data_IF_276741660602
#
_entry.id   IF_276741660602
#
_cell.length_a   1.000
_cell.length_b   1.000
_cell.length_c   1.000
_cell.angle_alpha   90.00
_cell.angle_beta   90.00
_cell.angle_gamma   90.00
#
_symmetry.space_group_name_H-M   'P 1'
#
loop_
_entity.id
_entity.type
_entity.pdbx_description
1 polymer ?
#
# COMPACT_ATOMS: atom_id res chain seq x y z
N UNK A 1 0.72 -6.28 17.34
CA UNK A 1 -0.29 -5.15 16.96
C UNK A 1 -0.68 -5.48 15.85
N UNK A 2 -2.58 -5.50 15.29
CA UNK A 2 -3.25 -5.94 14.08
C UNK A 2 -3.81 -4.48 14.12
N UNK A 3 -3.65 -4.14 12.71
CA UNK A 3 -3.93 -2.19 12.12
C UNK A 3 -4.79 -2.94 11.47
N UNK A 4 -6.13 -2.49 11.24
CA UNK A 4 -7.23 -2.36 9.80
C UNK A 4 -7.40 -1.44 9.28
N UNK A 5 -8.08 -1.44 7.91
CA UNK A 5 -8.56 0.15 7.10
C UNK A 5 -8.64 -0.20 5.78
N UNK A 6 -9.38 0.36 5.56
CA UNK A 6 -9.66 0.59 4.03
C UNK A 6 -8.92 0.77 2.93
N UNK A 7 -8.91 0.54 1.21
CA UNK A 7 -8.49 0.84 0.01
C UNK A 7 -8.75 1.84 -0.16
N UNK A 8 -8.79 3.41 0.29
CA UNK A 8 -9.41 4.58 -0.27
C UNK A 8 -10.09 5.13 0.68
N UNK A 9 -10.79 6.07 0.58
CA UNK A 9 -11.25 6.89 1.35
C UNK A 9 -12.78 6.15 1.85
N UNK A 10 -13.18 6.03 3.19
CA UNK A 10 -14.69 5.29 3.60
C UNK A 10 -15.95 5.81 2.64
N UNK A 11 -16.93 4.85 2.41
CA UNK A 11 -17.60 4.92 1.81
C UNK A 11 -18.80 6.15 2.74
N UNK A 12 -18.70 5.79 4.07
CA UNK A 12 -19.42 6.55 5.18
C UNK A 12 -18.89 7.68 4.65
N UNK A 13 -17.60 8.46 4.50
CA UNK A 13 -17.18 9.96 4.56
C UNK A 13 -17.99 10.77 3.44
N UNK A 14 -18.54 11.54 4.21
CA UNK A 14 -19.45 12.47 3.52
C UNK A 14 -18.55 13.52 2.82
N UNK A 15 -17.28 13.93 3.41
CA UNK A 15 -16.52 15.29 2.61
C UNK A 15 -15.62 14.84 1.49
N UNK A 16 -15.43 13.32 1.33
CA UNK A 16 -14.80 12.98 0.60
C UNK A 16 -13.22 13.25 0.13
N UNK A 17 -12.63 13.59 0.99
CA UNK A 17 -11.91 14.22 1.35
C UNK A 17 -10.22 13.58 2.00
N UNK A 18 -8.96 13.35 1.58
CA UNK A 18 -8.23 12.65 2.72
C UNK A 18 -8.03 12.94 4.06
N UNK A 19 -8.23 14.29 4.68
CA UNK A 19 -8.81 14.99 5.57
C UNK A 19 -9.89 14.31 6.28
N UNK A 20 -10.96 13.93 5.96
CA UNK A 20 -12.30 13.64 6.33
C UNK A 20 -12.35 12.41 5.72
N UNK A 21 -11.63 11.64 5.58
CA UNK A 21 -11.13 10.09 5.60
C UNK A 21 -10.27 9.31 6.76
N UNK A 22 -9.01 10.31 6.84
CA UNK A 22 -7.87 10.16 8.31
C UNK A 22 -9.33 10.17 9.30
N UNK A 23 -10.31 11.03 9.89
CA UNK A 23 -11.00 11.72 10.61
C UNK A 23 -11.93 10.04 10.70
N UNK A 24 -12.46 9.99 9.78
CA UNK A 24 -13.32 8.83 9.44
C UNK A 24 -12.98 7.66 10.02
N UNK A 25 -12.00 7.28 9.40
CA UNK A 25 -11.02 6.12 10.36
C UNK A 25 -10.78 5.74 11.29
N UNK A 26 -10.20 6.85 12.33
CA UNK A 26 -10.08 6.74 13.15
C UNK A 26 -11.55 6.77 14.07
N UNK A 27 -12.44 7.67 13.84
CA UNK A 27 -13.86 7.48 14.46
C UNK A 27 -14.32 6.22 14.31
N UNK A 28 -14.20 4.88 13.42
CA UNK A 28 -14.67 3.71 13.33
C UNK A 28 -13.84 2.53 13.88
N UNK A 29 -12.90 3.24 14.42
CA UNK A 29 -11.75 3.16 15.73
C UNK A 29 -11.14 2.20 14.58
N UNK A 30 -11.15 2.21 13.27
CA UNK A 30 -9.57 1.65 11.91
C UNK A 30 -8.48 1.94 12.25
N UNK A 31 -7.25 2.22 12.28
CA UNK A 31 -6.10 2.31 12.74
C UNK A 31 -5.06 2.13 11.15
N UNK A 32 -5.63 1.86 9.88
CA UNK A 32 -5.25 2.02 8.77
C UNK A 32 -5.84 2.53 7.66
N UNK A 33 -5.32 3.73 6.55
CA UNK A 33 -5.70 4.09 5.49
C UNK A 33 -5.07 3.79 4.53
N UNK A 34 -5.29 2.95 3.10
CA UNK A 34 -4.39 3.05 2.07
C UNK A 34 -4.78 4.34 0.81
N UNK A 35 -4.51 5.64 0.34
CA UNK A 35 -4.66 6.03 -0.63
C UNK A 35 -4.40 5.57 -1.84
N UNK A 36 -5.29 5.26 -2.34
CA UNK A 36 -5.49 5.02 -4.26
C UNK A 36 -4.80 6.30 -4.83
N UNK A 37 -3.43 6.17 -5.59
CA UNK A 37 -3.58 7.03 -6.72
C UNK A 37 -3.87 6.65 -7.97
N UNK A 38 -5.24 7.25 -8.62
CA UNK A 38 -5.61 6.46 -9.67
C UNK A 38 -5.19 8.15 -10.58
N UNK A 39 -4.15 7.55 -11.48
CA UNK A 39 -3.93 8.13 -12.95
C UNK A 39 -3.06 9.43 -12.14
N UNK A 40 -1.79 9.51 -11.72
CA UNK A 40 -1.45 10.69 -11.41
C UNK A 40 0.28 11.13 -12.97
N UNK A 41 -1.19 11.53 -14.03
CA UNK A 41 -0.18 12.16 -14.86
C UNK A 41 -0.10 14.07 -14.44
N UNK A 42 1.31 13.79 -14.17
CA UNK A 42 1.83 15.12 -13.98
C UNK A 42 1.89 16.13 -15.18
N UNK A 43 1.73 17.76 -14.78
CA UNK A 43 2.14 18.85 -16.00
C UNK A 43 2.80 19.37 -15.90
N UNK A 44 3.69 20.10 -16.62
CA UNK A 44 4.36 21.14 -16.28
C UNK A 44 3.31 22.46 -16.96
N UNK A 45 3.98 23.57 -16.09
CA UNK A 45 3.46 24.47 -16.03
C UNK A 45 4.94 25.76 -16.01
N UNK A 46 4.48 26.87 -16.15
CA UNK A 46 5.50 27.72 -16.17
C UNK A 46 5.21 28.65 -14.74
N UNK A 47 6.52 28.99 -14.30
CA UNK A 47 5.90 29.63 -12.81
C UNK A 47 5.31 31.30 -13.10
N UNK A 48 4.71 31.53 -12.58
CA UNK A 48 4.61 33.17 -12.19
C UNK A 48 5.38 34.13 -12.11
N UNK A 49 6.64 34.90 -12.68
CA UNK A 49 7.38 35.51 -12.36
C UNK A 49 7.07 36.63 -11.38
N UNK A 50 6.23 36.89 -10.77
CA UNK A 50 5.80 38.04 -9.81
C UNK A 50 5.54 37.25 -8.84
N UNK A 51 4.62 36.18 -8.63
CA UNK A 51 4.38 34.73 -7.46
C UNK A 51 5.14 34.52 -6.54
N UNK A 52 5.95 33.57 -7.85
CA UNK A 52 6.36 32.11 -7.96
C UNK A 52 8.18 31.98 -7.99
N UNK A 53 8.56 32.76 -8.40
CA UNK A 53 9.75 32.94 -8.62
C UNK A 53 10.86 33.32 -7.24
N UNK A 54 11.46 32.43 -7.14
CA UNK A 54 12.22 32.72 -5.57
C UNK A 54 11.72 31.75 -4.66
N UNK A 55 10.25 31.26 -4.43
CA UNK A 55 9.93 30.41 -3.47
C UNK A 55 10.34 29.54 -3.60
N UNK A 56 9.55 28.02 -2.69
CA UNK A 56 10.21 27.20 -2.82
C UNK A 56 8.40 26.11 -3.33
N UNK A 57 8.49 25.06 -3.67
CA UNK A 57 7.22 24.68 -3.73
C UNK A 57 6.72 24.25 -2.87
N UNK A 58 6.66 24.30 -1.28
CA UNK A 58 6.48 24.22 -0.35
C UNK A 58 5.23 25.49 -0.17
N UNK A 59 5.13 26.39 -0.63
CA UNK A 59 5.20 27.71 -0.59
C UNK A 59 3.82 28.10 -1.62
N UNK A 60 4.15 27.10 -2.49
CA UNK A 60 2.22 27.61 -3.65
C UNK A 60 1.42 26.35 -3.78
N UNK A 61 0.50 27.33 -3.80
CA UNK A 61 -0.95 26.69 -4.02
C UNK A 61 -1.36 26.31 -5.41
N UNK A 62 -2.32 25.63 -5.65
CA UNK A 62 -2.52 25.56 -7.26
C UNK A 62 -4.32 25.08 -6.73
N UNK A 63 -4.63 25.42 -7.89
CA UNK A 63 -6.19 25.72 -8.08
C UNK A 63 -6.97 24.43 -7.83
N UNK A 64 -5.98 23.06 -8.78
CA UNK A 64 -6.18 21.67 -9.44
C UNK A 64 -5.54 20.62 -8.95
N UNK A 65 -4.67 20.75 -8.16
CA UNK A 65 -3.57 19.87 -7.56
C UNK A 65 -2.75 20.64 -6.18
N UNK A 66 -1.37 20.12 -6.45
CA UNK A 66 -0.59 20.74 -6.01
C UNK A 66 1.01 20.28 -7.16
N UNK A 67 1.80 21.06 -6.38
CA UNK A 67 3.55 21.13 -7.23
C UNK A 67 4.21 20.08 -6.35
N UNK A 68 4.92 18.76 -7.05
CA UNK A 68 5.52 18.04 -6.51
C UNK A 68 6.71 18.40 -6.63
N UNK A 69 7.69 19.16 -7.98
CA UNK A 69 8.93 19.45 -8.15
C UNK A 69 9.01 20.63 -9.20
N UNK A 70 10.56 20.47 -9.58
CA UNK A 70 10.69 21.66 -10.44
C UNK A 70 11.36 20.79 -11.46
N UNK A 71 11.22 21.09 -12.55
CA UNK A 71 11.32 20.63 -14.11
C UNK A 71 12.32 21.60 -14.68
N UNK A 72 13.78 21.85 -14.73
CA UNK A 72 15.33 22.54 -14.90
C UNK A 72 15.92 21.65 -16.19
N UNK A 73 15.97 22.18 -17.17
CA UNK A 73 16.81 22.17 -17.90
C UNK A 73 16.22 20.10 -18.57
N UNK A 74 15.20 19.71 -18.02
CA UNK A 74 14.67 18.62 -18.49
C UNK A 74 14.70 17.44 -17.58
N UNK A 75 15.77 17.47 -16.31
CA UNK A 75 16.22 17.27 -15.08
C UNK A 75 14.43 17.51 -13.79
N UNK A 76 13.95 16.50 -13.44
CA UNK A 76 13.51 16.80 -12.03
C UNK A 76 13.47 17.03 -10.79
N UNK A 77 13.81 18.06 -10.08
CA UNK A 77 14.41 18.62 -8.96
C UNK A 77 12.84 17.93 -7.94
N UNK A 78 12.81 17.13 -6.96
CA UNK A 78 12.48 16.68 -6.14
C UNK A 78 12.54 17.15 -4.42
N UNK A 79 13.76 18.20 -4.73
CA UNK A 79 13.61 19.02 -3.19
C UNK A 79 12.57 19.93 -3.06
N UNK A 80 12.20 19.84 -1.75
CA UNK A 80 11.13 20.93 -1.74
C UNK A 80 11.47 22.53 -1.14
N UNK A 81 12.81 22.19 -0.62
CA UNK A 81 13.97 23.59 -0.34
C UNK A 81 14.42 24.07 -1.45
N UNK A 82 14.41 24.04 -2.48
CA UNK A 82 15.05 24.36 -3.93
C UNK A 82 14.32 25.55 -4.42
N UNK A 83 14.83 26.64 -4.50
CA UNK A 83 14.12 27.70 -5.22
C UNK A 83 13.63 27.83 -6.71
N UNK A 84 12.95 27.99 -6.90
CA UNK A 84 12.07 28.23 -8.76
C UNK A 84 13.03 29.28 -8.66
N UNK A 85 13.30 29.23 -10.86
CA UNK A 85 13.74 30.17 -11.09
C UNK A 85 13.17 30.52 -11.98
N UNK A 86 13.18 31.79 -12.90
CA UNK A 86 12.62 32.01 -13.91
C UNK A 86 12.71 31.01 -15.40
N UNK A 87 13.75 30.24 -15.78
CA UNK A 87 13.70 29.37 -16.39
C UNK A 87 12.71 27.88 -16.58
N UNK A 88 12.51 27.54 -14.83
CA UNK A 88 11.64 26.36 -14.45
C UNK A 88 10.58 26.39 -15.39
N UNK A 89 10.34 24.90 -15.27
CA UNK A 89 8.75 24.65 -15.06
C UNK A 89 8.13 24.06 -13.93
N UNK A 90 6.94 23.91 -13.37
CA UNK A 90 6.57 23.78 -12.00
C UNK A 90 5.96 22.01 -12.78
N UNK A 91 5.90 21.44 -11.74
CA UNK A 91 5.34 20.01 -11.88
C UNK A 91 3.98 19.95 -11.50
N UNK A 92 3.22 20.53 -11.94
CA UNK A 92 1.55 19.68 -11.12
C UNK A 92 0.82 18.38 -11.47
N UNK A 93 0.62 18.22 -10.29
CA UNK A 93 -0.24 17.08 -10.18
C UNK A 93 -1.52 17.51 -9.77
N UNK A 94 -2.62 16.93 -11.15
CA UNK A 94 -3.93 17.13 -10.69
C UNK A 94 -4.36 16.15 -9.43
N UNK A 95 -4.69 16.28 -8.54
CA UNK A 95 -5.20 15.70 -7.79
C UNK A 95 -5.65 16.53 -6.59
N UNK A 96 -6.79 15.58 -5.92
CA UNK A 96 -7.50 16.07 -4.93
C UNK A 96 -7.29 15.71 -3.68
N UNK A 97 -5.46 15.39 -3.27
CA UNK A 97 -5.39 14.69 -1.51
C UNK A 97 -5.17 15.77 -1.06
N UNK A 98 -4.47 17.15 -1.46
CA UNK A 98 -4.03 18.39 -1.23
C UNK A 98 -4.16 19.51 -1.89
N UNK A 99 -4.58 20.62 -1.29
CA UNK A 99 -4.35 21.93 -2.18
C UNK A 99 -2.90 22.53 -2.51
N UNK A 100 -2.24 22.40 -1.53
CA UNK A 100 -1.02 22.84 -1.54
C UNK A 100 0.23 21.47 -0.92
N UNK A 101 1.47 21.66 -1.37
CA UNK A 101 2.16 20.28 -0.81
C UNK A 101 2.27 20.23 1.27
N UNK A 102 2.14 21.79 1.44
CA UNK A 102 2.33 21.89 2.98
C UNK A 102 1.10 21.27 3.76
N UNK A 103 0.28 21.04 3.05
CA UNK A 103 -1.14 20.61 3.77
C UNK A 103 -1.13 19.05 3.56
N UNK A 104 -0.21 18.45 2.84
CA UNK A 104 0.18 16.91 2.87
C UNK A 104 1.19 16.48 3.82
N UNK A 105 1.50 17.22 4.59
CA UNK A 105 2.49 17.27 6.03
C UNK A 105 1.27 17.85 7.26
N UNK A 106 0.34 18.82 7.01
CA UNK A 106 -0.30 18.64 8.26
C UNK A 106 -1.51 17.16 7.92
N UNK A 107 -1.58 16.75 7.27
CA UNK A 107 -3.19 15.36 6.85
C UNK A 107 -1.89 14.53 7.66
N UNK A 108 -0.30 14.10 7.44
CA UNK A 108 0.44 13.24 8.04
C UNK A 108 0.82 13.35 9.32
N UNK A 109 0.32 14.62 9.71
CA UNK A 109 0.64 15.24 11.76
C UNK A 109 -0.80 14.46 11.75
N UNK A 110 -2.06 14.92 11.44
CA UNK A 110 -3.23 14.11 11.75
C UNK A 110 -3.39 13.06 12.05
N UNK A 111 -2.75 12.59 10.75
CA UNK A 111 -3.11 10.91 10.81
C UNK A 111 -2.04 10.05 12.26
N UNK A 112 -0.41 10.41 12.53
CA UNK A 112 -0.09 10.22 13.68
C UNK A 112 -1.14 10.95 14.98
N UNK A 113 -1.11 12.10 14.94
CA UNK A 113 -2.49 12.34 16.68
C UNK A 113 -3.41 11.16 16.37
N UNK A 114 -4.15 10.84 15.30
CA UNK A 114 -5.20 10.00 15.74
C UNK A 114 -5.07 8.51 15.44
N UNK A 115 -3.79 8.10 15.39
CA UNK A 115 -3.47 6.83 15.34
C UNK A 115 -3.61 6.08 14.17
N UNK A 116 -4.17 7.06 12.82
CA UNK A 116 -4.17 6.42 11.71
C UNK A 116 -2.90 6.53 10.68
N UNK A 117 -2.34 4.99 10.02
CA UNK A 117 -1.24 4.35 9.46
C UNK A 117 -1.33 4.84 7.75
N UNK A 118 -0.71 5.66 7.64
CA UNK A 118 -1.22 5.83 6.27
C UNK A 118 -0.28 5.24 5.10
N UNK A 119 -0.71 4.48 4.29
CA UNK A 119 0.13 3.89 2.85
C UNK A 119 -0.47 4.53 1.73
N UNK A 120 -0.08 4.29 0.24
CA UNK A 120 -0.12 4.79 -0.58
C UNK A 120 -0.23 3.69 -1.91
N UNK A 121 -1.52 3.67 -2.83
CA UNK A 121 -1.21 2.30 -3.73
C UNK A 121 -1.38 2.86 -5.23
N UNK A 122 -0.39 2.82 -5.96
CA UNK A 122 0.12 3.23 -7.43
C UNK A 122 -1.09 2.71 -8.11
N UNK A 123 -1.07 3.28 -9.35
CA UNK A 123 -2.26 2.34 -10.28
C UNK A 123 -1.97 1.28 -10.39
N UNK A 124 -3.12 0.27 -10.26
CA UNK A 124 -2.75 -1.52 -11.00
C UNK A 124 -2.06 -1.83 -12.24
N UNK A 125 -2.28 -0.57 -13.34
CA UNK A 125 -1.31 -0.59 -14.22
C UNK A 125 -0.05 -0.68 -14.81
N UNK A 126 0.86 -0.73 -13.41
CA UNK A 126 2.30 -0.24 -13.83
C UNK A 126 2.99 -1.13 -14.67
N UNK A 127 3.75 -0.78 -15.54
CA UNK A 127 4.52 -1.71 -16.08
C UNK A 127 5.86 -1.04 -15.75
N UNK A 128 7.01 -2.13 -15.20
CA UNK A 128 8.44 -1.78 -15.25
C UNK A 128 8.96 -2.57 -15.86
N UNK A 129 8.51 -3.56 -16.92
CA UNK A 129 9.34 -4.09 -17.68
C UNK A 129 9.39 -4.24 -19.23
N UNK A 130 9.85 -2.70 -19.59
CA UNK A 130 10.48 -2.73 -20.73
C UNK A 130 11.09 -1.45 -20.96
N UNK A 131 11.45 -0.15 -21.65
CA UNK A 131 12.08 0.85 -22.10
C UNK A 131 11.74 2.27 -22.54
N UNK A 132 10.18 1.46 -22.94
CA UNK A 132 9.23 3.13 -23.31
C UNK A 132 9.00 3.84 -22.58
N UNK A 133 8.32 4.86 -23.10
CA UNK A 133 7.65 5.87 -22.48
C UNK A 133 6.90 5.41 -21.44
N UNK A 134 6.31 4.22 -21.76
CA UNK A 134 5.47 3.78 -20.72
C UNK A 134 5.71 3.28 -19.14
N UNK A 135 7.05 2.97 -19.21
CA UNK A 135 7.85 2.43 -18.25
C UNK A 135 8.53 3.48 -17.74
N UNK A 136 8.60 4.92 -18.25
CA UNK A 136 9.37 6.12 -18.14
C UNK A 136 8.35 6.41 -17.36
N UNK A 137 6.88 6.74 -17.52
CA UNK A 137 5.64 7.23 -16.81
C UNK A 137 5.52 6.74 -15.74
N UNK A 138 5.87 4.88 -15.74
CA UNK A 138 5.30 4.43 -14.34
C UNK A 138 6.41 4.62 -13.11
N UNK A 139 7.95 4.98 -14.03
CA UNK A 139 8.76 5.23 -12.45
C UNK A 139 8.53 6.65 -12.15
N UNK A 140 7.97 7.45 -12.91
CA UNK A 140 7.92 8.92 -12.76
C UNK A 140 6.61 8.92 -11.90
N UNK A 141 5.54 7.99 -11.91
CA UNK A 141 4.27 7.74 -10.88
C UNK A 141 4.98 7.22 -9.46
N UNK A 142 6.23 6.64 -9.74
CA UNK A 142 6.84 6.01 -8.25
C UNK A 142 7.54 6.89 -7.79
N UNK A 143 7.86 7.87 -8.37
CA UNK A 143 8.52 8.95 -7.54
C UNK A 143 7.85 10.17 -6.93
N UNK A 144 6.62 10.08 -8.04
CA UNK A 144 5.71 11.01 -7.29
C UNK A 144 4.62 10.66 -5.94
N UNK A 145 4.01 9.18 -5.95
CA UNK A 145 4.13 8.41 -4.93
C UNK A 145 5.07 8.30 -3.88
N UNK A 146 6.04 7.96 -3.87
CA UNK A 146 7.20 8.31 -2.89
C UNK A 146 7.27 9.87 -2.02
N UNK A 147 7.71 11.04 -2.95
CA UNK A 147 7.21 12.44 -2.54
C UNK A 147 5.80 12.36 -1.56
N UNK A 148 5.34 12.25 -2.17
CA UNK A 148 3.77 12.75 -1.53
C UNK A 148 3.34 11.82 -0.44
N UNK A 149 3.89 10.54 -0.68
CA UNK A 149 3.85 9.21 0.77
C UNK A 149 4.63 9.98 1.86
N UNK A 150 5.89 10.07 1.59
CA UNK A 150 7.22 11.03 2.33
C UNK A 150 6.45 12.16 3.13
N UNK A 151 6.02 13.09 2.41
CA UNK A 151 5.08 14.22 3.02
C UNK A 151 4.30 14.04 4.21
N UNK A 152 3.43 13.39 3.74
CA UNK A 152 2.13 12.50 4.46
C UNK A 152 3.01 11.56 6.13
N UNK A 153 3.78 11.57 6.00
CA UNK A 153 4.43 10.81 6.82
C UNK A 153 4.00 9.28 7.17
N UNK A 154 3.58 8.84 5.72
CA UNK A 154 3.19 7.47 5.39
C UNK A 154 4.17 6.35 5.86
N UNK A 155 3.72 4.87 5.44
CA UNK A 155 4.65 4.18 5.59
C UNK A 155 5.09 3.17 4.74
N UNK A 156 4.30 2.76 3.61
CA UNK A 156 4.32 2.12 2.69
C UNK A 156 3.69 2.97 1.37
N UNK A 157 4.51 2.55 -0.01
CA UNK A 157 3.94 2.78 -1.46
C UNK A 157 4.01 1.56 -1.81
N UNK A 158 2.70 1.12 -2.11
CA UNK A 158 2.83 -0.16 -2.57
C UNK A 158 2.46 -0.41 -4.08
N UNK A 159 2.73 -1.08 -5.43
CA UNK A 159 2.86 -1.11 -6.38
C UNK A 159 2.99 -2.78 -6.92
N UNK A 160 1.97 -2.90 -7.97
CA UNK A 160 2.35 -3.91 -8.82
C UNK A 160 3.66 -3.59 -10.04
N UNK A 161 4.50 -4.33 -10.95
CA UNK A 161 5.51 -4.23 -11.21
C UNK A 161 5.28 -4.02 -13.02
N UNK A 162 4.71 -4.61 -13.59
CA UNK A 162 4.68 -5.22 -14.71
C UNK A 162 3.60 -6.16 -15.22
N UNK A 163 3.64 -6.85 -16.43
CA UNK A 163 2.79 -7.92 -17.18
C UNK A 163 3.77 -8.69 -18.37
N UNK A 164 3.29 -9.27 -18.59
CA UNK A 164 3.93 -10.21 -19.64
C UNK A 164 3.01 -10.27 -20.81
N UNK A 165 3.72 -9.13 -21.88
CA UNK A 165 3.50 -8.77 -22.80
C UNK A 165 3.94 -9.99 -23.96
N UNK A 166 2.92 -10.32 -25.22
CA UNK A 166 3.31 -11.40 -25.88
C UNK A 166 4.39 -11.83 -26.62
N UNK A 167 5.11 -10.19 -26.87
CA UNK A 167 6.10 -10.10 -27.94
C UNK A 167 7.47 -9.94 -27.18
N UNK A 168 7.40 -10.15 -25.95
CA UNK A 168 8.70 -9.85 -25.18
C UNK A 168 9.01 -11.84 -24.32
N UNK A 169 9.74 -12.06 -24.51
CA UNK A 169 10.65 -12.56 -22.94
C UNK A 169 10.53 -12.77 -21.68
N UNK A 170 10.07 -13.67 -21.22
CA UNK A 170 9.71 -13.55 -19.62
C UNK A 170 10.82 -12.83 -18.81
N UNK A 171 11.87 -13.76 -19.36
CA UNK A 171 13.51 -12.93 -19.07
C UNK A 171 13.43 -11.43 -18.76
N UNK A 172 13.57 -11.38 -20.07
CA UNK A 172 14.06 -9.76 -20.49
C UNK A 172 13.41 -8.93 -19.70
N UNK A 173 11.76 -9.27 -19.72
CA UNK A 173 11.31 -8.22 -18.39
C UNK A 173 11.43 -8.59 -17.26
N UNK A 174 11.97 -9.75 -16.35
CA UNK A 174 12.10 -9.78 -15.44
C UNK A 174 13.46 -8.99 -15.19
N UNK A 175 14.50 -8.92 -16.47
CA UNK A 175 15.89 -8.45 -15.56
C UNK A 175 15.39 -7.06 -15.68
N UNK A 176 14.90 -6.43 -16.31
CA UNK A 176 14.13 -5.07 -16.94
C UNK A 176 13.99 -4.38 -15.43
N UNK A 177 12.75 -5.34 -14.88
CA UNK A 177 12.03 -4.45 -13.81
C UNK A 177 12.80 -4.51 -12.61
N UNK A 178 14.04 -5.21 -12.75
CA UNK A 178 15.22 -5.70 -11.70
C UNK A 178 15.64 -4.75 -11.74
N UNK A 179 16.24 -3.94 -13.09
CA UNK A 179 17.40 -3.00 -13.29
C UNK A 179 16.44 -1.35 -13.03
N UNK A 180 15.12 -1.26 -13.47
CA UNK A 180 14.76 0.02 -13.39
C UNK A 180 14.54 0.11 -11.69
N UNK A 181 14.04 -1.05 -10.96
CA UNK A 181 13.94 -0.74 -9.26
C UNK A 181 15.49 -0.74 -8.91
N UNK A 182 16.25 -0.98 -9.07
CA UNK A 182 17.38 -1.17 -8.56
C UNK A 182 18.05 0.19 -8.54
N UNK A 183 17.86 1.30 -9.94
CA UNK A 183 17.52 2.52 -10.65
C UNK A 183 17.13 3.42 -9.48
N UNK A 184 15.83 3.07 -9.67
CA UNK A 184 14.56 3.98 -8.65
C UNK A 184 15.05 3.51 -7.24
N UNK A 185 15.45 2.66 -6.65
CA UNK A 185 16.24 2.36 -5.28
C UNK A 185 16.98 3.08 -4.78
N UNK A 186 18.00 2.93 -5.94
CA UNK A 186 19.43 4.31 -5.65
C UNK A 186 18.64 5.64 -5.70
N UNK A 187 18.20 6.44 -6.60
CA UNK A 187 17.48 7.54 -5.87
C UNK A 187 16.53 7.77 -5.00
N UNK A 188 15.72 6.39 -4.71
CA UNK A 188 14.97 7.06 -3.23
C UNK A 188 15.55 7.14 -1.96
N UNK A 189 16.91 6.47 -1.68
CA UNK A 189 18.03 6.58 -0.94
C UNK A 189 18.47 7.76 -1.13
N UNK A 190 19.05 8.24 -2.03
CA UNK A 190 19.29 9.44 -2.20
C UNK A 190 18.66 10.63 -1.86
N UNK A 191 17.67 10.58 -2.26
CA UNK A 191 16.54 11.75 -1.44
C UNK A 191 16.52 11.20 -0.55
N UNK A 192 16.59 10.38 0.49
CA UNK A 192 16.38 10.33 1.93
C UNK A 192 14.80 9.97 1.97
N UNK A 193 14.10 9.28 1.46
CA UNK A 193 12.85 9.29 1.78
C UNK A 193 12.71 8.04 2.50
N UNK A 194 11.53 8.36 3.65
CA UNK A 194 11.33 7.14 4.60
C UNK A 194 10.38 6.73 4.23
N UNK A 195 9.55 6.36 3.39
CA UNK A 195 8.75 5.31 3.15
C UNK A 195 9.14 4.24 2.71
N UNK A 196 8.73 2.80 2.77
CA UNK A 196 9.02 1.41 1.69
C UNK A 196 8.50 1.56 0.50
N UNK A 197 9.05 0.76 -0.16
CA UNK A 197 8.11 0.34 -1.19
C UNK A 197 7.96 -1.16 -1.13
N UNK A 198 6.80 -1.30 -0.80
CA UNK A 198 6.01 -2.49 -1.52
C UNK A 198 6.14 -2.66 -2.68
N UNK A 199 6.47 -4.02 -3.25
CA UNK A 199 5.97 -4.98 -4.85
C UNK A 199 4.87 -6.33 -3.60
N UNK A 200 3.80 -6.25 -4.84
CA UNK A 200 2.68 -6.79 -4.29
C UNK A 200 2.89 -7.81 -5.45
N UNK A 201 2.13 -9.18 -4.52
CA UNK A 201 1.83 -10.49 -5.18
C UNK A 201 0.88 -10.40 -5.94
N UNK A 202 0.16 -10.36 -7.46
CA UNK A 202 -0.45 -10.23 -8.30
C UNK A 202 -1.22 -11.75 -8.44
N UNK A 203 -2.47 -10.94 -8.91
CA UNK A 203 -3.94 -12.58 -8.93
C UNK A 203 -3.75 -13.11 -10.26
N UNK A 204 -3.06 -12.75 -11.50
CA UNK A 204 -3.01 -13.40 -12.66
C UNK A 204 -1.96 -13.82 -13.43
N UNK A 205 -2.09 -14.84 -13.96
CA UNK A 205 -1.08 -15.81 -14.16
C UNK A 205 -0.05 -15.17 -15.20
N UNK A 206 -0.67 -14.51 -16.35
CA UNK A 206 0.56 -13.28 -17.35
C UNK A 206 0.73 -11.97 -16.42
N UNK A 207 0.29 -11.81 -15.03
CA UNK A 207 1.00 -10.51 -14.81
C UNK A 207 2.36 -10.93 -13.61
N UNK A 208 3.16 -10.40 -14.12
CA UNK A 208 4.19 -10.54 -12.83
C UNK A 208 3.71 -10.06 -11.51
N UNK A 209 4.49 -11.30 -10.88
CA UNK A 209 3.97 -11.15 -9.36
C UNK A 209 3.47 -12.28 -8.81
N UNK A 210 4.16 -13.60 -8.90
CA UNK A 210 3.77 -14.77 -8.18
C UNK A 210 4.93 -14.48 -7.07
N UNK A 211 4.76 -15.46 -5.88
CA UNK A 211 4.82 -15.14 -4.38
C UNK A 211 6.66 -16.11 -4.79
N UNK A 212 6.81 -16.73 -5.65
CA UNK A 212 8.59 -16.79 -5.41
C UNK A 212 8.97 -14.99 -6.03
N UNK A 213 8.50 -14.84 -7.05
CA UNK A 213 8.86 -13.64 -7.51
C UNK A 213 9.09 -13.02 -7.10
N UNK A 214 7.97 -12.02 -6.24
CA UNK A 214 7.97 -11.11 -5.14
C UNK A 214 9.45 -11.34 -4.18
N UNK A 215 9.40 -12.23 -3.50
CA UNK A 215 10.52 -12.85 -2.90
C UNK A 215 11.90 -12.91 -3.17
N UNK A 216 12.63 -13.21 -4.13
CA UNK A 216 13.46 -12.98 -5.02
C UNK A 216 13.83 -12.22 -5.42
N UNK A 217 12.78 -11.02 -6.01
CA UNK A 217 13.16 -9.41 -5.81
C UNK A 217 13.67 -8.70 -4.60
N UNK A 218 12.73 -9.04 -4.02
CA UNK A 218 12.90 -8.12 -2.64
C UNK A 218 14.00 -8.91 -1.89
N UNK A 219 15.22 -10.03 -2.00
CA UNK A 219 15.78 -10.89 -1.41
C UNK A 219 16.73 -9.88 -2.74
N UNK A 220 17.19 -9.73 -3.99
CA UNK A 220 18.03 -8.89 -4.34
C UNK A 220 18.56 -7.88 -4.31
N UNK A 221 17.15 -7.08 -4.02
CA UNK A 221 17.16 -5.68 -4.10
C UNK A 221 16.51 -4.95 -2.80
N UNK A 222 17.61 -4.70 -1.74
CA UNK A 222 17.73 -3.94 -0.75
C UNK A 222 16.41 -2.61 -0.67
N UNK A 223 16.07 -2.80 0.27
CA UNK A 223 15.07 -1.65 0.54
C UNK A 223 13.66 -1.89 -0.16
N UNK A 224 13.42 -3.22 -0.95
CA UNK A 224 11.94 -3.36 -1.10
C UNK A 224 11.31 -4.22 -0.20
N UNK A 225 10.63 -4.36 -0.08
CA UNK A 225 9.23 -5.10 1.10
C UNK A 225 8.38 -5.66 0.30
N UNK A 226 8.40 -7.44 0.59
CA UNK A 226 7.01 -7.75 -0.22
C UNK A 226 5.69 -7.65 0.40
N UNK A 227 4.63 -7.84 -0.21
CA UNK A 227 3.18 -7.18 -0.15
C UNK A 227 2.28 -8.35 -0.05
N UNK A 228 1.65 -8.73 1.35
CA UNK A 228 0.98 -10.20 0.80
C UNK A 228 -0.44 -9.73 0.31
N UNK A 229 -0.88 -9.91 -0.95
CA UNK A 229 -2.40 -9.72 -1.32
C UNK A 229 -3.05 -11.08 -1.13
N UNK A 230 -3.81 -11.36 -0.15
CA UNK A 230 -4.30 -12.80 0.07
C UNK A 230 -5.47 -13.27 -1.11
N UNK A 231 -6.45 -12.05 -1.49
CA UNK A 231 -7.11 -12.46 -2.52
C UNK A 231 -6.57 -13.25 -3.73
N UNK A 232 -5.16 -11.94 -4.32
CA UNK A 232 -4.39 -12.42 -5.30
C UNK A 232 -3.78 -13.67 -5.18
N UNK A 233 -3.26 -13.58 -3.81
CA UNK A 233 -2.66 -15.15 -4.37
C UNK A 233 -3.73 -16.73 -3.97
N UNK A 234 -4.52 -16.54 -3.24
CA UNK A 234 -5.53 -17.04 -3.75
C UNK A 234 -5.77 -17.63 -4.83
N UNK A 235 -6.45 -16.43 -5.40
CA UNK A 235 -6.72 -16.55 -6.91
C UNK A 235 -5.38 -17.61 -7.62
N UNK A 236 -4.24 -17.14 -7.58
CA UNK A 236 -3.26 -17.94 -8.56
C UNK A 236 -2.70 -19.00 -7.99
N UNK A 237 -3.33 -19.24 -7.06
CA UNK A 237 -2.58 -20.97 -6.24
C UNK A 237 -4.24 -21.58 -6.06
N UNK A 238 -5.32 -21.36 -7.10
CA UNK A 238 -6.36 -21.60 -7.18
C UNK A 238 -7.24 -22.34 -5.93
N UNK A 239 -7.36 -21.12 -5.13
CA UNK A 239 -7.89 -21.56 -3.81
C UNK A 239 -7.24 -22.28 -2.37
N UNK A 240 -5.74 -22.14 -2.54
CA UNK A 240 -4.93 -22.84 -1.22
C UNK A 240 -5.10 -22.70 -0.10
N UNK A 241 -5.91 -20.94 -0.01
CA UNK A 241 -5.95 -20.46 1.79
C UNK A 241 -7.60 -20.99 2.07
N UNK A 242 -7.27 -21.95 2.74
CA UNK A 242 -8.19 -22.59 3.50
C UNK A 242 -8.39 -22.91 4.93
N UNK A 243 -7.42 -22.84 5.34
CA UNK A 243 -7.35 -23.45 6.90
C UNK A 243 -6.31 -22.31 7.62
N UNK A 244 -5.93 -22.44 9.03
CA UNK A 244 -5.42 -21.73 9.81
C UNK A 244 -4.04 -21.33 9.36
N UNK A 245 -3.14 -22.87 9.04
CA UNK A 245 -2.35 -23.17 8.66
C UNK A 245 -1.69 -22.81 7.78
N UNK A 246 -2.46 -22.68 6.71
CA UNK A 246 -2.12 -22.11 5.12
C UNK A 246 -2.12 -20.68 5.22
N UNK A 247 -2.40 -19.98 5.56
CA UNK A 247 -2.43 -18.60 6.22
C UNK A 247 -1.12 -18.46 7.26
N UNK A 248 -0.90 -18.91 7.98
CA UNK A 248 0.18 -18.82 9.07
C UNK A 248 1.71 -19.12 8.59
N UNK A 249 1.81 -19.99 7.94
CA UNK A 249 2.83 -20.28 7.30
C UNK A 249 3.27 -19.52 5.72
N UNK A 250 2.07 -19.11 5.48
CA UNK A 250 2.09 -17.51 4.36
C UNK A 250 2.84 -16.60 5.22
N UNK A 251 2.44 -16.05 6.34
CA UNK A 251 2.47 -15.18 6.94
C UNK A 251 4.46 -15.25 7.58
N UNK A 252 4.31 -16.20 7.74
CA UNK A 252 5.47 -16.31 8.59
C UNK A 252 6.98 -16.61 7.25
N UNK A 253 6.48 -16.54 6.06
CA UNK A 253 7.80 -16.28 4.77
C UNK A 253 7.26 -14.65 4.66
N UNK A 254 6.89 -14.06 5.21
CA UNK A 254 6.75 -12.43 4.77
C UNK A 254 7.71 -11.48 6.14
N UNK A 255 7.13 -12.41 7.64
CA UNK A 255 7.92 -11.61 8.47
C UNK A 255 9.49 -11.24 8.77
N UNK A 256 10.25 -12.06 7.53
CA UNK A 256 11.90 -12.03 8.06
C UNK A 256 12.40 -10.91 6.82
N UNK A 257 11.40 -10.21 6.11
CA UNK A 257 12.04 -9.15 5.52
C UNK A 257 10.99 -7.52 6.29
N UNK A 258 10.42 -8.05 7.28
CA UNK A 258 10.27 -6.73 8.45
C UNK A 258 10.47 -6.75 9.56
N UNK A 259 11.68 -6.07 10.05
CA UNK A 259 12.67 -5.59 10.87
C UNK A 259 12.33 -4.77 11.90
N UNK A 260 12.70 -4.89 12.71
CA UNK A 260 12.31 -3.80 14.34
C UNK A 260 11.11 -3.37 14.60
N UNK A 261 10.15 -4.32 14.78
CA UNK A 261 9.00 -4.63 14.78
C UNK A 261 8.01 -3.67 13.45
N UNK A 262 8.57 -3.72 12.14
CA UNK A 262 7.69 -3.02 10.90
C UNK A 262 6.62 -4.16 11.33
N UNK A 263 4.99 -3.37 10.83
CA UNK A 263 4.18 -4.34 10.87
C UNK A 263 4.19 -4.69 8.83
N UNK A 264 3.77 -5.89 8.80
CA UNK A 264 4.02 -7.30 8.00
C UNK A 264 2.99 -6.51 6.92
N UNK A 265 2.62 -5.71 5.71
CA UNK A 265 1.68 -5.53 4.61
C UNK A 265 1.01 -6.17 4.14
N UNK A 266 -0.61 -6.06 4.34
CA UNK A 266 -0.95 -7.47 3.89
C UNK A 266 -2.31 -6.76 3.03
N UNK A 267 -3.08 -7.00 2.72
CA UNK A 267 -4.72 -6.84 1.72
C UNK A 267 -5.77 -8.53 1.77
N UNK A 268 -6.81 -8.25 2.18
CA UNK A 268 -7.90 -9.10 2.39
C UNK A 268 -9.33 -8.50 1.70
N UNK A 269 -9.72 -9.28 1.28
CA UNK A 269 -11.45 -9.15 0.67
C UNK A 269 -11.63 -10.41 0.59
N UNK A 270 -12.81 -10.83 -0.38
CA UNK A 270 -13.36 -11.98 -1.00
C UNK A 270 -12.68 -11.70 -2.15
N UNK A 271 -12.77 -12.77 -3.44
CA UNK A 271 -12.38 -13.04 -4.44
C UNK A 271 -13.53 -14.04 -4.94
N UNK A 272 -13.09 -13.65 -6.28
CA UNK A 272 -13.78 -14.64 -8.02
C UNK A 272 -12.91 -14.90 -8.83
N UNK A 273 -12.27 -16.30 -9.35
CA UNK A 273 -11.31 -15.88 -9.78
C UNK A 273 -11.89 -17.14 -11.03
N UNK A 274 -10.86 -17.64 -11.98
CA UNK A 274 -11.15 -18.78 -12.77
C UNK A 274 -10.55 -20.21 -12.74
N UNK A 275 -10.53 -21.13 -13.71
CA UNK A 275 -10.36 -22.63 -13.05
C UNK A 275 -8.66 -22.55 -13.64
N UNK A 276 -8.22 -21.64 -14.34
CA UNK A 276 -6.89 -21.59 -14.77
C UNK A 276 -6.09 -20.43 -13.31
N UNK A 277 -6.71 -19.84 -12.42
CA UNK A 277 -6.58 -19.12 -11.44
C UNK A 277 -6.09 -18.24 -11.35
N UNK A 278 -6.85 -17.26 -12.62
CA UNK A 278 -6.54 -15.82 -12.61
C UNK A 278 -7.81 -15.21 -12.21
N UNK A 279 -7.46 -14.30 -11.34
CA UNK A 279 -8.37 -13.01 -10.50
C UNK A 279 -9.24 -12.50 -11.93
N UNK A 280 -10.71 -12.58 -11.46
CA UNK A 280 -11.40 -12.00 -12.09
C UNK A 280 -12.32 -10.80 -11.58
N UNK A 281 -12.47 -10.48 -10.22
CA UNK A 281 -12.59 -9.31 -9.31
C UNK A 281 -12.64 -9.63 -7.87
N UNK A 282 -12.51 -8.71 -7.93
CA UNK A 282 -12.41 -8.32 -5.66
C UNK A 282 -13.68 -8.84 -5.50
N UNK A 283 -14.33 -8.93 -4.08
CA UNK A 283 -15.61 -9.29 -3.92
C UNK A 283 -15.55 -9.13 -2.16
N UNK A 284 -17.00 -8.50 -1.57
CA UNK A 284 -17.23 -8.58 -0.61
C UNK A 284 -16.53 -9.69 0.46
N UNK A 285 -16.13 -9.86 1.64
CA UNK A 285 -15.58 -10.54 2.16
C UNK A 285 -16.36 -12.01 2.59
N UNK A 286 -17.37 -12.11 2.50
CA UNK A 286 -18.47 -12.63 2.75
C UNK A 286 -18.85 -13.74 1.15
N UNK A 287 -18.46 -13.09 0.55
CA UNK A 287 -18.44 -14.03 -0.88
C UNK A 287 -17.28 -14.76 -1.36
N UNK A 288 -17.44 -15.79 -1.75
CA UNK A 288 -16.23 -16.46 -2.39
C UNK A 288 -16.00 -17.57 -1.68
N UNK A 289 -15.09 -18.33 -1.75
CA UNK A 289 -14.40 -19.48 -0.90
C UNK A 289 -13.51 -18.94 0.36
N UNK A 290 -12.34 -18.17 -0.60
CA UNK A 290 -11.54 -17.20 0.45
C UNK A 290 -12.59 -16.83 1.73
N UNK A 291 -12.26 -17.05 3.08
CA UNK A 291 -13.15 -16.81 4.29
C UNK A 291 -11.71 -16.04 5.22
N UNK A 292 -12.09 -15.53 5.97
CA UNK A 292 -11.34 -14.89 6.84
C UNK A 292 -11.31 -14.97 8.17
N UNK A 293 -12.03 -16.10 8.79
CA UNK A 293 -11.93 -16.55 9.80
C UNK A 293 -11.08 -17.69 10.13
N UNK A 294 -10.67 -18.38 9.08
CA UNK A 294 -9.03 -19.08 8.96
C UNK A 294 -8.08 -18.07 9.54
N UNK A 295 -7.78 -16.80 8.58
CA UNK A 295 -6.44 -16.38 8.62
C UNK A 295 -7.09 -15.50 9.97
N UNK A 296 -8.03 -15.26 10.85
CA UNK A 296 -8.43 -14.26 12.37
C UNK A 296 -8.12 -15.33 13.08
N UNK A 297 -7.99 -16.71 12.79
CA UNK A 297 -7.78 -18.24 13.71
C UNK A 297 -5.75 -17.87 13.81
N UNK A 298 -5.32 -17.75 12.84
CA UNK A 298 -3.80 -18.09 12.12
C UNK A 298 -2.86 -16.28 13.08
N UNK A 299 -3.64 -15.25 12.81
CA UNK A 299 -3.81 -14.10 13.59
C UNK A 299 -3.50 -14.02 15.63
N UNK A 300 -4.80 -14.98 15.45
CA UNK A 300 -4.46 -15.32 17.37
C UNK A 300 -3.17 -16.05 18.13
N UNK A 301 -3.16 -17.18 16.89
CA UNK A 301 -1.73 -18.06 17.26
C UNK A 301 -0.49 -17.25 17.21
N UNK A 302 -0.11 -16.60 16.28
CA UNK A 302 0.67 -16.04 15.46
C UNK A 302 0.99 -14.57 16.51
N UNK A 303 0.27 -13.43 16.82
CA UNK A 303 0.16 -12.58 17.08
C UNK A 303 1.53 -11.85 16.65
N UNK A 304 0.77 -11.50 15.40
CA UNK A 304 2.54 -10.88 14.44
C UNK A 304 1.72 -9.36 14.74
N UNK A 305 2.97 -8.33 13.81
CA UNK A 305 2.90 -7.12 13.99
C UNK A 305 1.98 -6.89 12.59
N UNK A 306 0.85 -6.52 12.25
CA UNK A 306 0.35 -6.78 10.78
C UNK A 306 -0.39 -5.64 10.59
N UNK A 307 -0.57 -5.18 9.28
CA UNK A 307 -1.27 -3.94 8.64
C UNK A 307 -2.32 -5.03 7.38
N UNK A 308 -3.67 -4.65 7.72
CA UNK A 308 -4.71 -5.55 7.05
C UNK A 308 -5.62 -4.56 6.29
N UNK A 309 -5.24 -4.71 5.01
CA UNK A 309 -6.14 -3.05 4.12
C UNK A 309 -7.12 -4.08 3.52
N UNK A 310 -8.59 -3.60 3.64
CA UNK A 310 -9.99 -4.20 3.11
C UNK A 310 -9.64 -3.58 1.23
N UNK A 311 -9.04 -4.50 0.59
CA UNK A 311 -9.47 -3.90 -1.10
C UNK A 311 -11.07 -4.23 -1.50
N UNK A 312 -11.75 -4.95 -0.86
CA UNK A 312 -13.20 -4.87 -0.81
C UNK A 312 -14.18 -4.10 -1.15
N UNK A 313 -14.88 -3.97 -2.38
CA UNK A 313 -15.87 -3.04 -2.91
C UNK A 313 -16.93 -2.27 -1.31
N UNK A 314 -16.53 -3.18 -0.55
CA UNK A 314 -17.24 -2.45 0.49
C UNK A 314 -16.52 -2.17 1.95
N UNK A 315 -15.06 -1.65 1.69
CA UNK A 315 -14.34 -0.84 1.65
C UNK A 315 -14.22 -1.04 3.68
N UNK A 316 -14.13 0.25 4.30
CA UNK A 316 -14.04 0.38 5.60
C UNK A 316 -15.41 -0.70 6.28
N UNK A 317 -16.47 -1.06 5.83
CA UNK A 317 -17.16 -2.30 6.47
C UNK A 317 -16.93 -3.42 6.61
N UNK A 318 -16.19 -3.70 5.64
CA UNK A 318 -15.40 -5.03 5.76
C UNK A 318 -13.95 -5.19 6.29
N UNK A 319 -13.39 -3.74 6.46
CA UNK A 319 -12.26 -4.04 7.16
C UNK A 319 -12.98 -4.08 8.70
N UNK A 320 -13.78 -3.30 9.05
CA UNK A 320 -14.70 -3.07 10.58
C UNK A 320 -15.35 -4.66 11.21
N UNK A 321 -15.46 -5.68 9.90
CA UNK A 321 -15.85 -6.81 9.82
C UNK A 321 -15.03 -7.86 10.35
N UNK A 322 -13.70 -7.59 9.53
CA UNK A 322 -13.02 -8.13 9.86
C UNK A 322 -11.87 -8.16 11.39
N UNK A 323 -12.08 -6.97 11.58
CA UNK A 323 -11.67 -7.04 13.68
C UNK A 323 -12.62 -7.19 14.04
N UNK A 324 -13.64 -7.36 14.16
CA UNK A 324 -14.73 -7.78 14.91
C UNK A 324 -14.59 -9.51 14.93
N UNK A 325 -14.08 -9.83 14.01
CA UNK A 325 -14.25 -11.87 13.75
C UNK A 325 -12.94 -11.95 14.26
N UNK A 326 -11.87 -11.15 14.54
CA UNK A 326 -10.41 -11.62 15.46
C UNK A 326 -11.00 -10.86 16.55
N UNK A 327 -11.49 -10.25 17.08
CA UNK A 327 -11.39 -9.80 18.36
C UNK A 327 -12.58 -11.08 18.65
N UNK A 328 -13.44 -11.37 18.16
CA UNK A 328 -14.51 -12.40 19.02
C UNK A 328 -13.56 -14.29 19.03
N UNK A 329 -12.98 -14.21 17.98
CA UNK A 329 -12.05 -15.32 18.23
C UNK A 329 -11.09 -15.08 19.44
N UNK A 330 -10.75 -13.95 19.24
CA UNK A 330 -9.90 -13.66 20.51
C UNK A 330 -10.64 -13.96 22.27
N UNK A 331 -11.62 -13.55 21.84
CA UNK A 331 -12.44 -13.29 23.58
C UNK A 331 -13.10 -14.79 23.71
N UNK A 332 -13.44 -15.77 22.96
CA UNK A 332 -13.63 -16.63 23.04
C UNK A 332 -12.45 -17.88 23.40
N UNK A 333 -11.42 -18.03 23.04
CA UNK A 333 -10.22 -17.88 23.20
C UNK A 333 -9.62 -17.64 24.79
N UNK A 334 -9.28 -16.56 25.18
CA UNK A 334 -9.28 -15.86 26.77
C UNK A 334 -10.69 -16.45 27.41
N UNK A 335 -11.71 -16.67 27.30
CA UNK A 335 -12.63 -17.31 28.14
C UNK A 335 -12.83 -18.87 28.19
N UNK A 336 -12.15 -19.30 27.41
CA UNK A 336 -11.91 -21.00 27.41
C UNK A 336 -10.55 -21.15 28.63
N UNK A 337 -9.99 -20.11 27.97
CA UNK A 337 -8.30 -20.27 28.71
C UNK A 337 -8.59 -19.88 30.63
N UNK A 338 -9.96 -19.03 30.43
CA UNK A 338 -10.14 -18.64 31.98
C UNK A 338 -11.06 -19.89 33.08
N UNK A 339 -12.17 -20.50 31.94
CA UNK A 339 -12.58 -21.51 32.45
C UNK A 339 -11.68 -22.98 32.55
N UNK A 340 -10.86 -23.18 31.87
CA UNK A 340 -10.06 -24.47 32.27
C UNK A 340 -8.78 -23.89 33.31
N UNK A 341 -8.21 -22.91 33.82
CA UNK A 341 -7.25 -22.15 34.54
C UNK A 341 -8.55 -22.26 36.02
N UNK A 342 -9.65 -21.95 35.91
CA UNK A 342 -10.33 -21.79 37.37
C UNK A 342 -10.79 -23.70 37.77
N UNK A 343 -10.91 -24.55 36.70
CA UNK A 343 -11.24 -25.62 36.83
C UNK A 343 -9.83 -26.61 37.17
N UNK A 344 -8.37 -26.04 36.95
CA UNK A 344 -7.44 -26.75 37.62
C UNK A 344 -7.52 -26.35 38.52
N UNK A 345 -7.54 -24.98 39.27
CA UNK A 345 -7.23 -24.39 40.38
C UNK A 345 -7.71 -25.20 41.37
N UNK A 346 -9.40 -25.22 41.04
CA UNK A 346 -10.88 -26.16 41.87
C UNK A 346 -9.95 -27.43 42.01
N UNK A 347 -9.48 -28.23 40.81
CA UNK A 347 -9.00 -29.44 41.44
C UNK A 347 -7.69 -29.62 41.98
N UNK A 348 -7.24 -28.94 42.31
CA UNK A 348 -5.40 -28.64 43.12
C UNK A 348 -5.94 -28.54 44.51
N UNK A 349 -7.59 -27.85 44.90
CA UNK A 349 -7.76 -27.48 46.11
C UNK A 349 -7.89 -28.65 46.88
N UNK A 350 -8.89 -29.45 46.17
CA UNK A 350 -9.44 -30.60 46.80
C UNK A 350 -7.81 -32.13 47.29
#
# INVERSE_FOLDING_TARGET
MIRYGPAGIPLSCKGRTLRDGIADVHNLTLSALEIQMVRPKAVLIPPDEDTDVGKTIKELTADAGFIVGIDRDGDTIFDTDEPIQEDDNLVLMPTSIAPCFNDLYDLGVMAERLDVSLSLHTPYYMDLGGDDQLTADCLESLRHAAIILNALKGRMVVTNVGLYPADRERKDVDEAIAENLKLLMKWWKKSKLTPKLGIEVTGQQDVWGSLEQVLDLCDSIKGLLPVLNFPHYHSRTKGSLQQASDFADLIEQFQPYYKNNESVYTDFSGVEYDADGNERRLTPIKRGDLRFEPLAEALCDLKPELTIISSSPLLEHDAMYMQIITERILSKRVAKELKERKKAAATNAE
#
